data_IF_470965132389
#
_entry.id   IF_470965132389
#
_cell.length_a   1.000
_cell.length_b   1.000
_cell.length_c   1.000
_cell.angle_alpha   90.00
_cell.angle_beta   90.00
_cell.angle_gamma   90.00
#
_symmetry.space_group_name_H-M   'P 1'
#
loop_
_entity.id
_entity.type
_entity.pdbx_description
1 polymer ?
#
# COMPACT_ATOMS: atom_id res chain seq x y z
N UNK A 1 69.79 65.40 34.01
CA UNK A 1 70.49 64.24 34.15
C UNK A 1 69.66 63.45 34.21
N UNK A 2 69.53 62.66 33.40
CA UNK A 2 68.01 61.36 33.24
C UNK A 2 68.73 60.33 34.09
N UNK A 3 68.25 59.44 34.74
CA UNK A 3 69.14 58.75 36.02
C UNK A 3 69.29 57.24 35.01
N UNK A 4 70.59 57.11 34.59
CA UNK A 4 71.13 56.37 33.83
C UNK A 4 70.41 54.91 34.36
N UNK A 5 70.80 54.86 36.00
CA UNK A 5 69.83 53.63 36.76
C UNK A 5 68.92 52.96 36.28
N UNK A 6 67.73 53.94 35.82
CA UNK A 6 66.39 53.61 35.31
C UNK A 6 65.80 52.70 33.81
N UNK A 7 67.36 52.60 32.97
CA UNK A 7 66.92 51.93 31.82
C UNK A 7 67.96 50.58 31.82
N UNK A 8 68.68 50.24 32.78
CA UNK A 8 69.38 49.19 32.98
C UNK A 8 68.33 48.23 33.65
N UNK A 9 67.65 49.16 34.55
CA UNK A 9 66.85 48.17 35.87
C UNK A 9 65.73 47.61 34.89
N UNK A 10 65.17 48.40 34.14
CA UNK A 10 63.91 47.58 32.60
C UNK A 10 64.55 46.79 32.12
N UNK A 11 65.53 46.96 31.26
CA UNK A 11 66.32 45.85 30.73
C UNK A 11 66.63 44.86 31.37
N UNK A 12 66.78 44.87 32.74
CA UNK A 12 67.21 43.64 33.40
C UNK A 12 65.37 42.89 33.65
N UNK A 13 64.20 43.48 33.96
CA UNK A 13 63.36 43.07 34.20
C UNK A 13 62.82 42.72 33.11
N UNK A 14 62.91 42.85 31.98
CA UNK A 14 62.25 42.19 30.38
C UNK A 14 63.30 41.05 30.45
N UNK A 15 64.46 40.73 30.89
CA UNK A 15 65.21 39.84 30.52
C UNK A 15 65.02 38.52 31.40
N UNK A 16 64.39 38.75 32.62
CA UNK A 16 64.26 38.07 33.59
C UNK A 16 62.60 37.55 33.33
N UNK A 17 61.64 38.70 32.58
CA UNK A 17 60.19 38.17 32.31
C UNK A 17 60.57 37.20 31.38
N UNK A 18 61.26 37.24 30.37
CA UNK A 18 61.61 36.56 28.48
C UNK A 18 61.93 35.14 29.32
N UNK A 19 63.11 35.33 30.63
CA UNK A 19 63.29 34.00 30.66
C UNK A 19 62.55 33.06 31.76
N UNK A 20 61.30 33.89 32.30
CA UNK A 20 60.36 32.99 33.24
C UNK A 20 59.16 32.81 32.55
N UNK A 21 59.11 33.43 31.19
CA UNK A 21 58.23 32.72 29.96
C UNK A 21 58.40 31.85 29.52
N UNK A 22 59.32 31.71 29.15
CA UNK A 22 60.43 30.25 28.18
C UNK A 22 60.26 28.99 29.25
N UNK A 23 60.88 29.34 30.56
CA UNK A 23 60.94 28.14 31.47
C UNK A 23 59.30 28.14 31.85
N UNK A 24 58.60 28.68 31.54
CA UNK A 24 56.70 28.46 32.26
C UNK A 24 56.50 27.74 30.60
N UNK A 25 56.91 27.99 29.57
CA UNK A 25 56.15 27.52 28.33
C UNK A 25 56.63 25.97 28.62
N UNK A 26 57.92 25.80 29.02
CA UNK A 26 58.67 24.33 28.83
C UNK A 26 57.88 23.67 29.79
N UNK A 27 57.83 24.27 31.18
CA UNK A 27 57.32 23.48 32.19
C UNK A 27 55.89 22.89 32.02
N UNK A 28 54.97 24.04 31.25
CA UNK A 28 53.57 23.95 30.63
C UNK A 28 53.83 22.65 29.64
N UNK A 29 55.10 22.24 28.33
CA UNK A 29 54.94 21.39 27.90
C UNK A 29 54.94 20.13 28.70
N UNK A 30 55.73 20.02 29.71
CA UNK A 30 56.22 18.92 30.06
C UNK A 30 54.90 18.63 31.39
N UNK A 31 53.97 19.37 31.82
CA UNK A 31 52.89 19.17 32.39
C UNK A 31 51.76 18.54 31.70
N UNK A 32 51.91 19.23 30.14
CA UNK A 32 50.64 18.20 29.67
C UNK A 32 50.94 17.06 29.12
N UNK A 33 50.18 15.82 29.52
CA UNK A 33 50.37 14.50 29.20
C UNK A 33 49.58 14.36 27.86
N UNK A 34 50.16 13.86 26.97
CA UNK A 34 50.28 13.11 25.32
C UNK A 34 48.73 12.74 25.56
N UNK A 35 48.25 12.08 26.35
CA UNK A 35 47.05 10.91 26.71
C UNK A 35 45.81 11.22 26.33
N UNK A 36 45.33 12.82 26.45
CA UNK A 36 43.73 13.43 25.66
C UNK A 36 43.47 13.01 24.82
N UNK A 37 44.48 13.68 23.84
CA UNK A 37 44.49 13.55 22.18
C UNK A 37 43.96 12.44 21.41
N UNK A 38 44.72 11.32 21.83
CA UNK A 38 44.52 9.66 21.39
C UNK A 38 42.89 9.69 21.57
N UNK A 39 42.28 9.44 23.27
CA UNK A 39 41.25 9.38 23.24
C UNK A 39 39.51 10.14 22.46
N UNK A 40 40.14 11.24 22.37
CA UNK A 40 39.29 12.27 21.80
C UNK A 40 39.29 11.89 20.41
N UNK A 41 40.29 11.71 19.76
CA UNK A 41 40.75 11.23 17.86
C UNK A 41 39.87 9.65 17.72
N UNK A 42 39.90 8.61 18.47
CA UNK A 42 38.95 7.14 18.69
C UNK A 42 38.21 7.54 19.39
N UNK A 43 37.37 8.44 19.58
CA UNK A 43 36.07 8.46 19.68
C UNK A 43 34.84 9.18 18.36
N UNK A 44 36.15 10.31 18.01
CA UNK A 44 35.28 11.19 16.69
C UNK A 44 35.30 9.93 15.18
N UNK A 45 36.40 8.57 15.56
CA UNK A 45 36.70 7.82 14.71
C UNK A 45 35.75 6.77 14.37
N UNK A 46 35.37 6.92 15.99
CA UNK A 46 33.90 5.68 16.16
C UNK A 46 32.52 6.37 15.96
N UNK A 47 32.07 7.96 15.91
CA UNK A 47 31.33 8.02 15.26
C UNK A 47 30.92 7.94 14.10
N UNK A 48 32.08 7.86 12.69
CA UNK A 48 31.91 7.75 11.35
C UNK A 48 32.16 6.12 11.40
N UNK A 49 32.12 5.16 12.34
CA UNK A 49 31.85 3.55 11.90
C UNK A 49 30.01 3.21 12.57
N UNK A 50 29.73 4.13 12.79
CA UNK A 50 28.28 3.45 13.29
C UNK A 50 27.68 3.29 12.15
N UNK A 51 26.92 1.92 12.08
CA UNK A 51 26.22 1.12 11.12
C UNK A 51 26.17 1.98 10.77
N UNK A 52 25.50 2.60 9.76
CA UNK A 52 24.38 3.17 8.72
C UNK A 52 23.36 1.77 8.91
N UNK A 53 22.34 1.97 9.14
CA UNK A 53 21.41 1.03 9.28
C UNK A 53 20.95 1.18 8.31
N UNK A 54 21.07 0.38 7.27
CA UNK A 54 20.38 0.16 5.49
C UNK A 54 19.38 -0.22 5.99
N UNK A 55 17.82 -0.09 5.92
CA UNK A 55 16.91 0.02 5.93
C UNK A 55 16.91 -0.92 4.97
N UNK A 56 16.40 -2.71 4.72
CA UNK A 56 16.49 -4.41 3.79
C UNK A 56 15.61 -2.97 2.99
N UNK A 57 16.11 -3.41 1.65
CA UNK A 57 15.13 -3.29 0.19
C UNK A 57 13.98 -3.47 0.56
N UNK A 58 12.78 -2.80 0.21
CA UNK A 58 11.61 -2.93 0.11
C UNK A 58 11.27 -4.20 -0.52
N UNK A 59 10.35 -5.20 0.56
CA UNK A 59 10.01 -6.53 -0.14
C UNK A 59 9.25 -6.17 -0.88
N UNK A 60 9.07 -6.67 -2.20
CA UNK A 60 7.78 -6.65 -3.27
C UNK A 60 6.31 -7.36 -2.17
N UNK A 61 5.66 -7.01 -1.98
CA UNK A 61 4.44 -7.87 -1.94
C UNK A 61 3.28 -8.14 -2.84
N UNK A 62 2.72 -8.88 -2.51
CA UNK A 62 1.67 -9.87 -3.85
C UNK A 62 0.91 -8.61 -4.34
N UNK A 63 0.75 -8.48 -5.57
CA UNK A 63 -0.20 -7.43 -6.17
C UNK A 63 0.33 -6.29 -6.18
N UNK A 64 1.47 -6.16 -5.51
CA UNK A 64 2.62 -4.76 -5.39
C UNK A 64 1.52 -3.94 -4.70
N UNK A 65 0.97 -5.02 -3.27
CA UNK A 65 0.46 -4.26 -2.72
C UNK A 65 1.32 -3.12 -1.30
N UNK A 66 0.77 -2.06 -0.71
CA UNK A 66 1.28 -0.81 -0.24
C UNK A 66 2.59 -2.00 1.07
N UNK A 67 1.43 -2.27 1.60
CA UNK A 67 1.20 -3.39 3.16
C UNK A 67 1.47 -5.00 3.06
N UNK A 68 2.24 -5.23 3.60
CA UNK A 68 2.00 -7.41 3.61
C UNK A 68 1.08 -7.05 3.97
N UNK A 69 0.27 -8.34 3.63
CA UNK A 69 -1.41 -9.05 4.05
C UNK A 69 -0.94 -9.67 5.41
N UNK A 70 -1.72 -9.84 6.37
CA UNK A 70 -1.94 -11.12 7.44
C UNK A 70 -1.35 -12.54 6.95
N UNK A 71 -1.02 -13.24 7.81
CA UNK A 71 -0.95 -14.45 7.46
C UNK A 71 -2.19 -14.95 7.70
N UNK A 72 -2.38 -16.27 6.46
CA UNK A 72 -3.65 -16.81 6.46
C UNK A 72 -4.71 -16.01 5.62
N UNK A 73 -4.71 -15.00 4.55
CA UNK A 73 -5.20 -14.17 3.77
C UNK A 73 -4.90 -14.61 2.35
N UNK A 74 -6.19 -14.11 1.62
CA UNK A 74 -5.63 -13.88 0.09
C UNK A 74 -5.58 -12.36 -0.28
N UNK A 75 -4.60 -12.02 -0.91
CA UNK A 75 -3.92 -10.53 -1.21
C UNK A 75 -4.90 -10.08 -2.97
N UNK A 76 -5.49 -9.90 -2.81
CA UNK A 76 -6.17 -8.73 -4.31
C UNK A 76 -5.80 -7.58 -4.26
N UNK A 77 -5.91 -7.53 -5.51
CA UNK A 77 -6.04 -5.71 -6.22
C UNK A 77 -6.64 -5.45 -7.97
N UNK A 78 -7.67 -4.87 -7.40
CA UNK A 78 -8.72 -4.27 -8.30
C UNK A 78 -8.73 -2.90 -9.07
N UNK A 79 -8.24 -3.00 -10.36
CA UNK A 79 -8.14 -1.61 -10.91
C UNK A 79 -9.08 -1.67 -12.20
N UNK A 80 -9.99 -0.45 -12.03
CA UNK A 80 -10.28 -0.50 -13.49
C UNK A 80 -9.70 0.20 -14.63
N UNK A 81 -10.14 0.43 -16.15
CA UNK A 81 -9.67 0.99 -17.09
C UNK A 81 -9.44 2.69 -16.78
N UNK A 82 -8.58 3.01 -16.97
CA UNK A 82 -8.49 4.41 -17.07
C UNK A 82 -8.38 5.31 -18.96
N UNK A 83 -9.59 5.57 -19.32
CA UNK A 83 -10.03 6.15 -21.03
C UNK A 83 -10.11 4.76 -21.62
N UNK A 84 -9.05 4.69 -22.97
CA UNK A 84 -9.08 3.27 -23.91
C UNK A 84 -7.64 2.82 -23.17
N UNK A 85 -6.61 3.63 -23.43
CA UNK A 85 -5.52 2.87 -23.35
C UNK A 85 -4.81 2.48 -21.64
N UNK A 86 -5.66 2.85 -20.66
CA UNK A 86 -5.33 2.01 -19.38
C UNK A 86 -5.94 1.02 -19.34
N UNK A 87 -5.88 -0.30 -19.54
CA UNK A 87 -6.14 -1.44 -19.57
C UNK A 87 -6.71 -1.74 -18.04
N UNK A 88 -8.14 -2.79 -17.65
CA UNK A 88 -8.09 -2.75 -16.34
C UNK A 88 -8.00 -4.10 -15.86
N UNK A 89 -7.69 -4.33 -14.55
CA UNK A 89 -6.14 -5.33 -13.80
C UNK A 89 -7.25 -5.85 -12.99
N UNK A 90 -7.37 -7.24 -12.70
CA UNK A 90 -7.54 -8.13 -11.31
C UNK A 90 -6.26 -8.74 -10.96
N UNK A 91 -6.04 -8.76 -10.16
CA UNK A 91 -4.82 -9.18 -9.42
C UNK A 91 -5.19 -10.06 -8.18
N UNK A 92 -4.97 -11.42 -8.00
CA UNK A 92 -5.57 -12.31 -7.21
C UNK A 92 -4.28 -13.24 -6.72
N UNK A 93 -3.76 -13.10 -5.52
CA UNK A 93 -2.10 -13.86 -5.09
C UNK A 93 -1.14 -13.75 -5.97
N UNK A 94 -0.93 -12.76 -5.93
CA UNK A 94 -0.18 -12.22 -7.49
C UNK A 94 0.08 -12.63 -8.76
N UNK A 95 -0.83 -13.23 -8.89
CA UNK A 95 -1.55 -13.99 -10.14
C UNK A 95 -2.36 -12.88 -10.81
N UNK A 96 -1.98 -12.04 -12.30
CA UNK A 96 -2.35 -11.30 -12.88
C UNK A 96 -3.88 -12.21 -13.94
N UNK A 97 -5.20 -12.23 -13.18
CA UNK A 97 -6.36 -12.94 -13.78
C UNK A 97 -6.99 -12.25 -14.86
N UNK A 98 -7.19 -11.11 -15.02
CA UNK A 98 -7.59 -10.29 -16.22
C UNK A 98 -6.95 -9.33 -16.15
N UNK A 99 -6.07 -8.99 -17.76
CA UNK A 99 -5.59 -7.81 -17.81
C UNK A 99 -4.59 -7.51 -19.41
N UNK A 100 -4.05 -6.74 -19.41
CA UNK A 100 -3.65 -6.88 -20.76
C UNK A 100 -2.59 -7.41 -21.06
N UNK A 101 -1.25 -8.24 -20.38
CA UNK A 101 -0.43 -8.87 -20.08
C UNK A 101 -1.22 -10.00 -20.70
N UNK A 102 -2.65 -10.51 -19.84
CA UNK A 102 -3.34 -11.96 -20.24
C UNK A 102 -3.81 -11.86 -21.56
N UNK A 103 -4.31 -10.88 -21.42
CA UNK A 103 -4.73 -10.42 -23.60
C UNK A 103 -6.50 -10.89 -23.51
N UNK A 104 -6.80 -10.76 -22.04
CA UNK A 104 -8.36 -11.26 -21.90
C UNK A 104 -8.97 -10.34 -20.78
N UNK A 105 -8.54 -8.61 -21.04
CA UNK A 105 -9.67 -7.56 -20.51
C UNK A 105 -10.29 -7.13 -21.71
N UNK A 106 -11.65 -6.74 -22.05
CA UNK A 106 -12.19 -6.47 -22.79
C UNK A 106 -13.30 -4.64 -21.96
N UNK A 107 -13.83 -4.22 -23.13
CA UNK A 107 -15.10 -2.95 -22.80
C UNK A 107 -15.94 -3.62 -22.21
N UNK A 108 -16.20 -2.75 -21.18
CA UNK A 108 -17.53 -3.74 -20.79
C UNK A 108 -16.91 -3.82 -18.83
N UNK A 109 -17.90 -4.49 -18.14
CA UNK A 109 -17.92 -5.04 -17.03
C UNK A 109 -16.83 -6.63 -17.15
N UNK A 110 -15.89 -7.09 -16.24
CA UNK A 110 -15.16 -7.61 -16.65
C UNK A 110 -15.08 -8.59 -15.11
N UNK A 111 -15.06 -9.65 -15.20
CA UNK A 111 -15.57 -10.74 -14.02
C UNK A 111 -14.64 -11.69 -13.62
N UNK A 112 -13.80 -11.54 -12.64
CA UNK A 112 -13.30 -13.05 -12.02
C UNK A 112 -13.82 -14.16 -11.30
N UNK A 113 -13.80 -15.16 -11.12
CA UNK A 113 -14.55 -16.13 -10.71
C UNK A 113 -13.61 -16.62 -9.88
N UNK A 114 -13.06 -16.74 -8.27
CA UNK A 114 -12.57 -17.92 -8.14
C UNK A 114 -12.84 -18.81 -6.75
N UNK A 115 -12.77 -19.94 -6.55
CA UNK A 115 -12.97 -21.07 -5.66
C UNK A 115 -12.49 -20.55 -4.42
N UNK A 116 -13.40 -20.34 -2.73
CA UNK A 116 -13.08 -19.59 -1.99
C UNK A 116 -11.93 -20.56 -1.27
N UNK A 117 -12.34 -21.83 -1.19
CA UNK A 117 -11.52 -23.08 -0.58
C UNK A 117 -10.58 -23.32 -1.16
N UNK A 118 -9.99 -23.30 -2.24
CA UNK A 118 -8.63 -23.79 -3.06
C UNK A 118 -8.32 -22.41 -3.32
N UNK A 119 -8.56 -20.97 -3.40
CA UNK A 119 -7.84 -20.29 -3.82
C UNK A 119 -7.78 -20.54 -5.85
N UNK A 120 -8.21 -21.50 -6.62
CA UNK A 120 -8.24 -21.68 -7.78
C UNK A 120 -9.30 -20.78 -8.56
N UNK A 121 -8.64 -20.13 -9.51
CA UNK A 121 -9.68 -19.59 -10.91
C UNK A 121 -10.55 -20.08 -11.54
N UNK A 122 -11.96 -20.21 -10.98
CA UNK A 122 -13.09 -21.25 -11.82
C UNK A 122 -12.94 -20.35 -13.20
N UNK A 123 -13.48 -19.13 -13.51
CA UNK A 123 -14.02 -18.57 -14.84
C UNK A 123 -13.31 -17.31 -14.80
N UNK A 124 -12.88 -16.46 -16.08
CA UNK A 124 -12.74 -15.35 -16.19
C UNK A 124 -13.42 -14.58 -17.59
N UNK A 125 -13.84 -13.57 -17.39
CA UNK A 125 -15.11 -13.32 -18.36
C UNK A 125 -15.44 -11.53 -18.26
N UNK A 126 -15.54 -10.47 -19.66
CA UNK A 126 -16.04 -9.59 -19.61
C UNK A 126 -17.10 -9.55 -20.46
N UNK A 127 -18.00 -8.71 -20.37
CA UNK A 127 -19.54 -8.62 -20.70
C UNK A 127 -19.53 -7.18 -21.40
N UNK A 128 -19.57 -6.61 -23.02
CA UNK A 128 -19.47 -5.65 -23.16
C UNK A 128 -20.83 -5.08 -22.92
N UNK A 129 -20.51 -3.41 -22.12
CA UNK A 129 -21.78 -2.51 -22.17
C UNK A 129 -22.40 -2.00 -22.61
N UNK A 130 -21.86 -1.67 -23.78
CA UNK A 130 -21.79 -0.50 -24.92
C UNK A 130 -21.89 -1.05 -26.26
N UNK A 131 -21.85 -2.24 -26.44
CA UNK A 131 -22.38 -2.57 -27.65
C UNK A 131 -23.09 -4.34 -27.00
N UNK A 132 -24.02 -4.96 -27.80
CA UNK A 132 -24.73 -6.06 -27.91
C UNK A 132 -25.66 -6.48 -27.04
N UNK A 133 -26.22 -7.34 -26.59
CA UNK A 133 -27.16 -7.81 -25.80
C UNK A 133 -26.17 -8.57 -24.38
N UNK A 134 -25.13 -8.20 -23.81
CA UNK A 134 -24.33 -8.67 -22.69
C UNK A 134 -25.40 -8.89 -21.00
N UNK A 135 -26.01 -8.09 -21.13
CA UNK A 135 -26.50 -7.80 -19.73
C UNK A 135 -26.93 -8.71 -19.31
N UNK A 136 -28.23 -9.47 -19.92
CA UNK A 136 -28.91 -10.91 -19.66
C UNK A 136 -27.23 -12.51 -19.49
N UNK A 137 -26.73 -12.38 -20.31
CA UNK A 137 -25.47 -13.33 -20.25
C UNK A 137 -24.78 -12.88 -19.04
N UNK A 138 -24.81 -12.14 -18.83
CA UNK A 138 -23.57 -11.23 -17.53
C UNK A 138 -24.07 -12.00 -16.13
N UNK A 139 -25.64 -11.46 -15.90
CA UNK A 139 -26.71 -11.74 -14.99
C UNK A 139 -26.93 -13.16 -14.80
N UNK A 140 -26.72 -14.15 -15.69
CA UNK A 140 -26.67 -15.87 -15.78
C UNK A 140 -25.33 -16.10 -15.34
N UNK A 141 -24.53 -15.31 -15.62
CA UNK A 141 -23.20 -15.96 -15.72
C UNK A 141 -22.77 -16.06 -13.92
N UNK A 142 -22.97 -14.70 -13.52
CA UNK A 142 -22.71 -14.54 -11.88
C UNK A 142 -23.72 -15.12 -11.06
N UNK A 143 -24.88 -15.85 -11.57
CA UNK A 143 -25.96 -17.04 -10.58
C UNK A 143 -25.37 -18.35 -11.02
N UNK A 144 -24.58 -18.40 -11.53
CA UNK A 144 -24.35 -19.35 -12.24
C UNK A 144 -22.86 -19.81 -11.25
N UNK A 145 -22.44 -18.91 -10.80
CA UNK A 145 -20.69 -18.95 -10.09
C UNK A 145 -21.06 -19.85 -8.45
N UNK A 146 -20.66 -20.64 -8.51
CA UNK A 146 -20.75 -21.74 -7.46
C UNK A 146 -21.01 -21.22 -6.03
N UNK A 147 -21.46 -21.74 -4.76
CA UNK A 147 -21.46 -20.81 -3.62
C UNK A 147 -19.93 -21.54 -3.20
N UNK A 148 -19.10 -20.78 -2.09
CA UNK A 148 -18.12 -20.75 -2.01
C UNK A 148 -16.98 -20.05 -3.02
N UNK A 149 -17.66 -19.02 -3.93
CA UNK A 149 -16.92 -18.32 -4.93
C UNK A 149 -16.64 -16.99 -4.59
N UNK A 150 -15.75 -16.32 -4.48
CA UNK A 150 -14.99 -15.08 -4.71
C UNK A 150 -15.49 -14.23 -5.89
N UNK A 151 -16.02 -13.37 -6.37
CA UNK A 151 -16.48 -12.50 -7.70
C UNK A 151 -15.32 -11.52 -7.61
N UNK A 152 -14.59 -10.74 -8.85
CA UNK A 152 -13.87 -9.43 -8.51
C UNK A 152 -14.41 -9.14 -10.06
N UNK A 153 -14.91 -8.01 -9.75
CA UNK A 153 -15.52 -7.29 -10.85
C UNK A 153 -15.05 -6.07 -11.12
N UNK A 154 -14.73 -4.95 -12.53
CA UNK A 154 -13.72 -4.05 -12.67
C UNK A 154 -14.56 -3.77 -13.98
N UNK A 155 -14.63 -2.27 -14.15
CA UNK A 155 -14.63 -2.13 -15.13
C UNK A 155 -13.89 -1.65 -16.27
N UNK A 156 -13.94 -1.19 -17.82
CA UNK A 156 -13.03 -0.83 -18.47
C UNK A 156 -14.05 0.08 -19.93
N UNK A 157 -13.09 1.09 -20.45
CA UNK A 157 -13.97 2.11 -21.09
C UNK A 157 -15.63 2.34 -21.03
N UNK A 158 -16.48 1.64 -21.01
CA UNK A 158 -17.89 2.01 -20.25
C UNK A 158 -18.55 0.39 -19.80
N UNK A 159 -19.05 0.50 -18.40
CA UNK A 159 -19.89 -0.54 -18.06
C UNK A 159 -21.40 -0.42 -17.60
N UNK A 160 -22.10 0.42 -18.78
CA UNK A 160 -23.21 1.04 -18.37
C UNK A 160 -24.28 0.78 -19.21
N UNK A 161 -23.99 1.34 -20.54
CA UNK A 161 -24.91 2.08 -21.60
C UNK A 161 -25.97 1.31 -21.80
N UNK A 162 -25.78 -0.59 -21.52
CA UNK A 162 -26.39 -1.43 -21.78
C UNK A 162 -27.10 -2.40 -20.65
N UNK A 163 -26.21 -1.73 -19.26
CA UNK A 163 -26.54 -2.52 -17.82
C UNK A 163 -28.14 -2.47 -17.55
N UNK A 164 -28.51 -3.57 -17.55
CA UNK A 164 -30.30 -3.25 -17.58
C UNK A 164 -30.26 -4.07 -15.97
N UNK A 165 -31.99 -3.99 -15.53
CA UNK A 165 -32.24 -3.86 -14.27
C UNK A 165 -31.92 -5.86 -13.74
N UNK A 166 -32.55 -6.73 -14.53
CA UNK A 166 -31.74 -7.86 -14.14
C UNK A 166 -30.34 -8.02 -13.41
N UNK A 167 -29.59 -7.45 -14.28
CA UNK A 167 -28.05 -7.47 -13.80
C UNK A 167 -27.52 -6.70 -13.07
N UNK A 168 -28.22 -5.92 -12.69
CA UNK A 168 -28.25 -4.58 -11.04
C UNK A 168 -28.58 -5.45 -10.27
N UNK A 169 -29.97 -6.11 -10.33
CA UNK A 169 -30.17 -6.44 -9.18
C UNK A 169 -29.39 -7.73 -8.54
N UNK A 170 -29.06 -8.48 -9.90
CA UNK A 170 -28.14 -9.64 -9.63
C UNK A 170 -26.90 -9.40 -8.78
N UNK A 171 -26.52 -8.39 -8.99
CA UNK A 171 -24.89 -7.44 -8.16
C UNK A 171 -25.21 -6.95 -7.06
N UNK A 172 -26.41 -6.13 -7.11
CA UNK A 172 -27.23 -5.73 -5.61
C UNK A 172 -26.81 -6.68 -4.71
N UNK A 173 -27.67 -7.95 -5.45
CA UNK A 173 -27.96 -8.95 -4.41
C UNK A 173 -26.59 -10.08 -3.71
N UNK A 174 -25.45 -9.73 -4.23
CA UNK A 174 -24.40 -9.91 -3.77
C UNK A 174 -23.57 -8.73 -3.28
N UNK A 175 -24.36 -7.61 -2.17
CA UNK A 175 -23.96 -6.68 -2.05
C UNK A 175 -23.43 -5.23 -2.14
N UNK A 176 -23.69 -5.37 -3.99
CA UNK A 176 -22.86 -3.95 -4.13
C UNK A 176 -24.38 -2.42 -3.73
N UNK A 177 -23.36 -1.48 -3.19
CA UNK A 177 -24.49 -0.37 -2.80
C UNK A 177 -24.09 0.09 -4.51
N UNK A 178 -23.21 0.39 -5.11
CA UNK A 178 -23.24 1.44 -5.90
C UNK A 178 -23.54 0.99 -7.64
N UNK A 179 -23.63 -0.37 -7.84
CA UNK A 179 -23.90 -0.81 -9.45
C UNK A 179 -25.32 -0.26 -9.82
N UNK A 180 -26.17 0.34 -8.94
CA UNK A 180 -27.62 1.06 -9.00
C UNK A 180 -27.25 2.41 -9.58
N UNK A 181 -26.24 3.12 -9.33
CA UNK A 181 -25.67 4.69 -9.71
C UNK A 181 -24.94 4.81 -10.77
N UNK A 182 -24.42 3.45 -11.46
CA UNK A 182 -23.79 3.37 -12.77
C UNK A 182 -24.16 4.23 -14.05
N UNK A 183 -23.04 4.90 -14.47
CA UNK A 183 -23.20 6.13 -15.06
C UNK A 183 -22.74 5.85 -16.41
N UNK A 184 -22.72 6.74 -17.66
CA UNK A 184 -21.98 6.56 -18.34
C UNK A 184 -20.60 6.87 -18.38
N UNK A 185 -19.46 5.42 -18.41
CA UNK A 185 -18.41 5.93 -18.25
C UNK A 185 -17.62 6.03 -16.92
N UNK A 186 -18.56 5.35 -16.38
CA UNK A 186 -18.17 5.23 -14.76
C UNK A 186 -17.21 4.00 -14.73
N UNK A 187 -15.84 4.45 -13.59
CA UNK A 187 -14.66 3.92 -12.87
C UNK A 187 -15.44 3.10 -11.56
N UNK A 188 -15.50 1.40 -12.00
CA UNK A 188 -16.02 0.99 -11.04
C UNK A 188 -15.25 -0.49 -10.46
N UNK A 189 -15.38 -0.25 -9.34
CA UNK A 189 -14.53 -2.01 -9.37
C UNK A 189 -15.29 -2.41 -7.70
N UNK A 190 -15.01 -3.68 -7.66
CA UNK A 190 -16.31 -4.33 -7.12
C UNK A 190 -15.41 -5.80 -6.35
N UNK A 191 -15.47 -6.44 -5.27
CA UNK A 191 -15.49 -7.46 -4.50
C UNK A 191 -16.77 -8.37 -3.78
N UNK A 192 -16.97 -9.33 -3.82
CA UNK A 192 -18.13 -9.84 -3.32
C UNK A 192 -17.77 -11.62 -3.05
N UNK A 193 -18.73 -12.14 -2.36
CA UNK A 193 -18.18 -13.60 -1.66
C UNK A 193 -20.04 -14.19 -2.17
N UNK A 194 -20.39 -15.50 -2.30
CA UNK A 194 -20.97 -16.24 -3.22
C UNK A 194 -20.84 -17.05 -2.04
N UNK A 195 -22.43 -17.03 -1.49
CA UNK A 195 -22.35 -18.52 -0.36
C UNK A 195 -21.83 -18.06 1.09
N UNK A 196 -21.60 -16.89 1.44
CA UNK A 196 -20.58 -16.52 2.60
C UNK A 196 -20.67 -14.65 2.54
N UNK A 197 -20.50 -14.31 3.57
CA UNK A 197 -20.36 -13.06 3.51
C UNK A 197 -18.71 -12.13 3.98
N UNK A 198 -18.29 -11.25 3.33
CA UNK A 198 -16.95 -10.93 3.54
C UNK A 198 -17.18 -9.79 4.58
N UNK A 199 -15.65 -9.93 5.40
CA UNK A 199 -15.65 -9.03 6.75
C UNK A 199 -16.30 -7.26 6.21
N UNK A 200 -17.07 -6.57 7.26
CA UNK A 200 -17.52 -5.52 6.95
C UNK A 200 -16.52 -4.53 6.49
N UNK A 201 -15.51 -4.15 7.95
CA UNK A 201 -14.42 -3.09 7.55
C UNK A 201 -13.86 -3.51 6.09
N UNK A 202 -13.99 -4.49 5.29
CA UNK A 202 -13.12 -4.41 4.04
C UNK A 202 -13.45 -2.96 2.90
N UNK A 203 -12.56 -2.52 2.07
CA UNK A 203 -13.04 -1.43 0.91
C UNK A 203 -13.33 -2.77 0.29
N UNK A 204 -14.56 -3.13 -0.45
CA UNK A 204 -15.00 -4.02 -1.05
C UNK A 204 -15.55 -3.64 -2.31
N UNK A 205 -16.03 -1.84 -2.76
CA UNK A 205 -16.53 -1.24 -3.44
C UNK A 205 -16.17 -0.06 -3.76
N UNK A 206 -15.89 0.50 -5.07
CA UNK A 206 -15.43 2.07 -5.05
C UNK A 206 -15.98 2.68 -6.69
N UNK A 207 -16.70 3.63 -6.75
CA UNK A 207 -17.35 4.33 -8.10
C UNK A 207 -16.85 5.58 -8.51
N UNK A 208 -16.13 5.88 -9.29
CA UNK A 208 -16.09 7.72 -9.67
C UNK A 208 -16.77 7.50 -10.81
N UNK A 209 -18.04 8.57 -11.11
CA UNK A 209 -18.33 9.15 -12.32
C UNK A 209 -18.04 9.87 -13.06
N UNK A 210 -18.06 9.86 -14.45
CA UNK A 210 -17.41 10.83 -15.50
C UNK A 210 -17.65 12.02 -14.90
N UNK A 211 -17.03 13.24 -15.15
CA UNK A 211 -17.18 14.40 -15.02
C UNK A 211 -16.30 15.46 -15.35
N UNK A 212 -17.02 16.01 -16.88
CA UNK A 212 -16.14 16.82 -17.61
C UNK A 212 -15.21 17.98 -16.94
N UNK A 213 -14.95 18.25 -15.44
CA UNK A 213 -14.38 19.17 -14.86
C UNK A 213 -13.35 18.48 -14.32
N UNK A 214 -13.46 16.92 -13.70
CA UNK A 214 -12.52 16.30 -13.27
C UNK A 214 -12.08 14.86 -13.88
N UNK A 215 -12.74 14.90 -15.17
CA UNK A 215 -12.21 13.97 -15.64
C UNK A 215 -10.25 13.88 -16.17
N UNK A 216 -9.80 12.79 -15.97
CA UNK A 216 -8.19 12.52 -16.17
C UNK A 216 -8.05 12.80 -17.59
N UNK A 217 -9.05 12.27 -18.19
CA UNK A 217 -8.80 11.83 -19.50
C UNK A 217 -9.68 12.44 -20.60
N UNK A 218 -9.81 12.50 -21.78
CA UNK A 218 -10.86 13.24 -22.20
C UNK A 218 -11.91 12.71 -22.60
N UNK A 219 -12.78 12.55 -21.82
CA UNK A 219 -14.29 11.91 -21.43
C UNK A 219 -14.51 10.87 -20.52
N UNK A 220 -13.56 10.82 -19.84
CA UNK A 220 -13.19 9.49 -18.96
C UNK A 220 -12.59 10.21 -17.39
N UNK A 221 -13.31 9.31 -16.70
CA UNK A 221 -12.72 9.93 -15.50
C UNK A 221 -11.36 8.70 -14.87
N UNK A 222 -10.74 9.09 -13.95
CA UNK A 222 -9.91 8.24 -13.13
C UNK A 222 -9.99 7.19 -13.50
N UNK A 223 -9.06 6.00 -13.35
CA UNK A 223 -9.22 4.72 -12.79
C UNK A 223 -9.26 4.92 -11.21
N UNK A 224 -9.91 3.84 -10.74
CA UNK A 224 -10.25 3.49 -9.15
C UNK A 224 -9.26 2.35 -9.21
N UNK A 225 -8.95 2.17 -7.63
CA UNK A 225 -8.03 0.93 -7.00
C UNK A 225 -8.82 0.85 -6.06
N UNK A 226 -8.76 -0.68 -5.53
CA UNK A 226 -9.63 -1.14 -4.69
C UNK A 226 -8.09 -2.61 -4.48
N UNK A 227 -7.47 -2.67 -2.87
CA UNK A 227 -6.56 -3.44 -2.44
C UNK A 227 -6.60 -4.07 -1.42
N UNK A 228 -6.69 -4.85 -1.25
CA UNK A 228 -6.80 -5.51 0.86
C UNK A 228 -6.62 -7.59 0.63
N UNK A 229 -6.66 -7.75 2.06
CA UNK A 229 -6.82 -9.03 2.27
C UNK A 229 -8.16 -10.05 2.60
N UNK A 230 -8.31 -11.24 2.54
CA UNK A 230 -9.18 -11.77 2.68
C UNK A 230 -8.84 -13.00 3.12
N UNK A 231 -9.33 -13.12 4.63
CA UNK A 231 -9.10 -14.23 5.51
C UNK A 231 -9.48 -15.38 4.89
N UNK A 232 -8.63 -16.38 4.76
CA UNK A 232 -8.83 -17.99 4.31
C UNK A 232 -10.02 -18.75 5.78
N UNK A 233 -10.77 -19.73 5.42
CA UNK A 233 -11.60 -19.96 6.50
C UNK A 233 -12.46 -19.11 7.27
N UNK A 234 -12.71 -17.76 6.67
CA UNK A 234 -13.86 -17.08 7.53
C UNK A 234 -15.30 -17.65 6.64
N UNK A 235 -15.89 -17.79 8.44
CA UNK A 235 -17.38 -18.15 8.13
C UNK A 235 -18.42 -17.16 9.04
N UNK A 236 -18.74 -16.55 8.24
CA UNK A 236 -20.04 -15.65 8.41
C UNK A 236 -21.10 -16.30 9.38
N UNK A 237 -21.58 -17.89 9.28
CA UNK A 237 -21.98 -17.80 10.10
C UNK A 237 -22.16 -18.39 11.60
N UNK A 238 -20.85 -18.10 12.21
CA UNK A 238 -20.42 -18.39 13.22
C UNK A 238 -20.84 -16.52 14.03
N UNK A 239 -20.72 -15.33 13.46
CA UNK A 239 -21.63 -14.50 13.76
C UNK A 239 -23.14 -14.30 13.77
N UNK A 240 -23.74 -15.65 13.43
CA UNK A 240 -25.08 -15.76 13.76
C UNK A 240 -25.55 -16.34 14.71
N UNK A 241 -25.22 -16.76 15.38
CA UNK A 241 -25.20 -17.85 16.07
C UNK A 241 -25.65 -17.84 17.80
N UNK A 242 -24.71 -16.84 17.98
CA UNK A 242 -24.74 -16.00 19.16
C UNK A 242 -25.31 -14.31 19.31
N UNK A 243 -26.60 -14.33 19.88
CA UNK A 243 -26.52 -12.91 20.32
C UNK A 243 -25.43 -12.51 21.50
N UNK A 244 -24.31 -12.40 20.97
CA UNK A 244 -23.43 -11.65 21.54
C UNK A 244 -23.02 -9.74 21.04
N UNK A 245 -23.09 -9.27 21.72
CA UNK A 245 -22.45 -7.66 21.56
C UNK A 245 -21.47 -7.75 20.31
N UNK A 246 -21.27 -7.39 18.87
CA UNK A 246 -20.26 -7.28 18.41
C UNK A 246 -19.25 -5.90 18.90
N UNK A 247 -18.29 -6.57 20.49
CA UNK A 247 -17.82 -5.89 20.99
C UNK A 247 -16.43 -6.43 20.66
N UNK A 248 -15.59 -6.03 20.15
CA UNK A 248 -14.38 -5.82 19.58
C UNK A 248 -13.35 -7.25 20.19
N UNK A 249 -14.19 -8.71 19.79
CA UNK A 249 -13.38 -9.90 20.03
C UNK A 249 -13.43 -10.88 19.33
N UNK A 250 -13.54 -11.10 18.32
CA UNK A 250 -13.04 -11.92 17.60
C UNK A 250 -11.13 -12.06 17.75
N UNK A 251 -11.20 -12.90 19.04
CA UNK A 251 -9.92 -13.19 19.73
C UNK A 251 -9.09 -14.29 18.41
N UNK A 252 -8.20 -13.97 18.10
CA UNK A 252 -7.28 -15.06 17.36
C UNK A 252 -6.84 -16.33 18.20
N UNK A 253 -7.39 -17.53 18.24
CA UNK A 253 -7.31 -18.51 18.72
C UNK A 253 -5.76 -19.50 18.54
N UNK A 254 -4.91 -18.56 18.92
CA UNK A 254 -3.87 -18.95 18.59
C UNK A 254 -3.45 -20.27 19.72
N UNK A 255 -3.86 -21.77 19.52
CA UNK A 255 -3.85 -23.15 20.03
C UNK A 255 -2.92 -23.79 19.05
N UNK A 256 -1.96 -24.46 19.47
CA UNK A 256 -1.92 -26.09 19.06
C UNK A 256 -1.00 -26.08 17.75
N UNK A 257 0.08 -26.39 17.62
CA UNK A 257 1.28 -27.58 18.13
C UNK A 257 2.59 -26.74 17.97
#
# INVERSE_FOLDING_TARGET
MRPVAAGIFKALVFIFSSLCAWYSGYLLAELIPDVPLSNTLYSIKSIGERPVLKAPTPKRQKCDHWAPCPPDTYAYRLLSGGGRDKYAKICFEDELLLGEKTGNVGRGINIAVVNYETGKVISTKYFDMYEGDNSGPMAKFIQSAPSKSLLFMVTHDDGSSRLKAEAKDAIEALGSKEIKNMKFRSSWVFVTAKGFELPPEMEREKINHSDQSKNRYSGWPAEIQIEGCIPKGWDSSACTSINVFCTNTCSWNVSGV
#
